data_IF_391567206249
#
_entry.id   IF_391567206249
#
_cell.length_a   1.000
_cell.length_b   1.000
_cell.length_c   1.000
_cell.angle_alpha   90.00
_cell.angle_beta   90.00
_cell.angle_gamma   90.00
#
_symmetry.space_group_name_H-M   'P 1'
#
loop_
_entity.id
_entity.type
_entity.pdbx_description
1 polymer ?
#
# COMPACT_ATOMS: atom_id res chain seq x y z
N UNK A 1 7.49 13.03 -61.95
CA UNK A 1 7.18 12.04 -61.79
C UNK A 1 8.43 11.60 -60.22
N UNK A 2 9.49 12.04 -60.05
CA UNK A 2 10.53 11.89 -59.02
C UNK A 2 10.09 12.11 -57.89
N UNK A 3 9.28 13.50 -57.82
CA UNK A 3 8.94 14.14 -56.70
C UNK A 3 7.86 13.72 -55.68
N UNK A 4 7.17 13.05 -56.41
CA UNK A 4 5.90 12.52 -56.25
C UNK A 4 6.45 11.03 -54.84
N UNK A 5 7.10 10.38 -55.37
CA UNK A 5 7.79 9.35 -54.61
C UNK A 5 8.50 9.93 -53.65
N UNK A 6 9.00 10.79 -53.20
CA UNK A 6 9.86 11.24 -52.65
C UNK A 6 8.54 11.72 -50.99
N UNK A 7 7.83 12.62 -51.44
CA UNK A 7 6.96 12.98 -50.83
C UNK A 7 6.09 11.68 -50.15
N UNK A 8 5.43 10.63 -50.99
CA UNK A 8 5.20 9.48 -50.04
C UNK A 8 5.93 8.86 -49.15
N UNK A 9 7.38 8.85 -49.22
CA UNK A 9 7.84 8.47 -48.25
C UNK A 9 8.21 9.37 -46.95
N UNK A 10 8.45 10.45 -47.14
CA UNK A 10 8.72 11.25 -45.70
C UNK A 10 6.84 10.82 -45.24
N UNK A 11 5.71 11.05 -45.74
CA UNK A 11 4.69 11.07 -44.98
C UNK A 11 4.18 9.82 -44.39
N UNK A 12 4.73 8.64 -45.32
CA UNK A 12 4.82 7.33 -44.44
C UNK A 12 5.53 6.98 -43.25
N UNK A 13 6.89 7.85 -43.51
CA UNK A 13 7.84 7.86 -42.27
C UNK A 13 7.42 8.67 -40.84
N UNK A 14 6.56 9.40 -41.25
CA UNK A 14 6.09 10.61 -40.08
C UNK A 14 4.53 9.82 -39.65
N UNK A 15 3.86 9.40 -40.40
CA UNK A 15 2.53 8.47 -40.25
C UNK A 15 3.60 7.01 -38.90
N UNK A 16 4.31 6.73 -39.40
CA UNK A 16 5.11 5.52 -38.91
C UNK A 16 5.71 5.94 -37.28
N UNK A 17 6.25 6.83 -37.24
CA UNK A 17 6.76 7.50 -36.21
C UNK A 17 5.34 8.05 -35.53
N UNK A 18 4.59 9.03 -35.51
CA UNK A 18 3.48 8.91 -34.88
C UNK A 18 2.71 7.95 -34.23
N UNK A 19 2.76 6.53 -34.94
CA UNK A 19 2.45 5.61 -34.60
C UNK A 19 3.13 4.73 -33.80
N UNK A 20 4.22 5.03 -33.31
CA UNK A 20 5.08 4.51 -32.58
C UNK A 20 5.02 5.35 -31.32
N UNK A 21 5.29 6.55 -30.93
CA UNK A 21 4.83 7.28 -30.19
C UNK A 21 3.23 7.23 -29.19
N UNK A 22 2.69 6.76 -30.00
CA UNK A 22 1.18 6.32 -29.48
C UNK A 22 1.22 4.97 -28.76
N UNK A 23 2.08 3.54 -28.87
CA UNK A 23 2.87 2.85 -28.79
C UNK A 23 3.20 2.69 -27.43
N UNK A 24 4.44 3.87 -27.14
CA UNK A 24 4.93 3.79 -25.85
C UNK A 24 4.36 4.55 -25.23
N UNK A 25 3.17 5.47 -25.23
CA UNK A 25 2.34 6.43 -24.46
C UNK A 25 1.68 5.76 -23.88
N UNK A 26 1.22 4.77 -23.85
CA UNK A 26 -0.17 3.93 -23.26
C UNK A 26 0.38 2.50 -21.97
N UNK A 27 1.77 2.74 -21.58
CA UNK A 27 1.93 2.13 -20.94
C UNK A 27 2.86 2.56 -19.56
N UNK A 28 2.60 3.36 -19.73
CA UNK A 28 2.54 4.44 -18.35
C UNK A 28 1.33 5.12 -17.81
N UNK A 29 1.36 3.96 -15.96
CA UNK A 29 0.64 3.99 -15.04
C UNK A 29 -1.03 3.72 -15.44
N UNK A 30 -1.02 2.51 -15.30
CA UNK A 30 -2.52 1.66 -15.10
C UNK A 30 -2.63 2.02 -13.73
N UNK A 31 -3.81 2.45 -13.21
CA UNK A 31 -4.73 2.79 -11.80
C UNK A 31 -5.62 2.61 -11.51
N UNK A 32 -5.90 1.43 -10.46
CA UNK A 32 -7.22 1.50 -10.30
C UNK A 32 -7.84 2.39 -9.09
N UNK A 33 -8.57 3.47 -9.58
CA UNK A 33 -9.20 4.22 -7.72
C UNK A 33 -10.29 3.56 -7.50
N UNK A 34 -10.15 3.30 -6.51
CA UNK A 34 -11.33 1.89 -5.95
C UNK A 34 -12.12 3.28 -4.96
N UNK A 35 -11.22 3.69 -3.72
CA UNK A 35 -11.97 4.62 -2.92
C UNK A 35 -13.08 3.83 -1.37
N UNK A 36 -13.16 2.02 -1.99
CA UNK A 36 -14.26 1.08 -0.78
C UNK A 36 -13.87 1.22 0.66
N UNK A 37 -14.21 1.42 1.56
CA UNK A 37 -14.37 0.75 2.41
C UNK A 37 -14.63 -0.84 2.89
N UNK A 38 -13.19 -1.23 3.16
CA UNK A 38 -13.56 -2.47 3.44
C UNK A 38 -13.55 -2.83 4.82
N UNK A 39 -13.18 -2.41 6.07
CA UNK A 39 -12.98 -2.52 7.20
C UNK A 39 -13.86 -1.59 7.68
N UNK A 40 -14.65 -1.47 8.67
CA UNK A 40 -15.04 -0.45 9.73
C UNK A 40 -14.82 -1.31 11.27
N UNK A 41 -14.19 -1.01 11.99
CA UNK A 41 -14.54 -1.11 13.48
C UNK A 41 -15.20 0.05 14.17
N UNK A 42 -14.81 -0.21 15.37
CA UNK A 42 -15.79 0.98 16.15
C UNK A 42 -14.61 2.46 16.42
N UNK A 43 -13.46 2.25 15.94
CA UNK A 43 -12.88 3.63 15.99
C UNK A 43 -12.13 3.76 14.48
N UNK A 44 -11.89 3.03 13.94
CA UNK A 44 -10.88 3.03 12.44
C UNK A 44 -11.79 2.69 11.11
N UNK A 45 -11.83 3.28 10.06
CA UNK A 45 -12.02 3.42 8.92
C UNK A 45 -11.01 2.91 7.93
N UNK A 46 -10.81 1.73 7.18
CA UNK A 46 -9.96 1.72 6.11
C UNK A 46 -10.28 1.40 4.64
N UNK A 47 -9.99 2.41 3.66
CA UNK A 47 -10.18 2.21 2.29
C UNK A 47 -9.13 2.33 1.65
N UNK A 48 -9.42 1.35 0.71
CA UNK A 48 -8.42 0.74 -0.33
C UNK A 48 -8.59 2.41 -1.09
N UNK A 49 -7.51 2.91 -1.31
CA UNK A 49 -7.87 4.25 -2.02
C UNK A 49 -7.17 4.40 -3.59
N UNK A 50 -6.55 3.38 -3.97
CA UNK A 50 -5.62 3.10 -5.10
C UNK A 50 -4.83 2.21 -5.06
N UNK A 51 -4.63 0.96 -6.55
CA UNK A 51 -3.79 0.34 -6.96
C UNK A 51 -3.13 1.07 -8.36
N UNK A 52 -2.15 0.85 -8.58
CA UNK A 52 -1.24 1.35 -9.60
C UNK A 52 -0.11 0.33 -9.79
N UNK A 53 0.91 0.42 -10.76
CA UNK A 53 1.42 -0.60 -11.66
C UNK A 53 1.88 -0.18 -12.35
N UNK A 54 3.75 0.18 -12.17
CA UNK A 54 4.33 0.78 -12.97
C UNK A 54 5.73 -0.44 -13.23
N UNK A 55 5.86 -0.83 -14.48
CA UNK A 55 6.44 -1.87 -15.08
C UNK A 55 6.40 -2.89 -13.87
N UNK A 56 7.05 -3.60 -12.97
CA UNK A 56 7.37 -4.92 -12.39
C UNK A 56 7.06 -3.84 -10.55
N UNK A 57 6.67 -2.47 -11.01
CA UNK A 57 6.05 -1.87 -9.41
C UNK A 57 4.65 -2.04 -8.81
N UNK A 58 4.22 -2.38 -8.17
CA UNK A 58 2.78 -2.43 -7.42
C UNK A 58 3.30 -1.60 -6.46
N UNK A 59 2.14 -0.03 -6.26
CA UNK A 59 1.57 0.43 -4.91
C UNK A 59 0.27 -0.08 -5.34
N UNK A 60 0.08 -0.27 -3.62
CA UNK A 60 -0.82 -0.45 -3.06
C UNK A 60 -1.75 1.14 -1.93
N UNK A 61 -2.23 1.54 -1.90
CA UNK A 61 -2.41 2.69 -1.04
C UNK A 61 -4.10 2.69 0.00
N UNK A 62 -3.89 2.69 1.05
CA UNK A 62 -4.93 2.35 2.26
C UNK A 62 -4.84 3.86 2.56
N UNK A 63 -6.11 4.14 3.07
CA UNK A 63 -6.87 5.03 3.50
C UNK A 63 -7.06 4.86 4.85
N UNK A 64 -6.69 5.28 6.33
CA UNK A 64 -7.05 4.73 7.20
C UNK A 64 -7.37 6.32 7.81
N UNK A 65 -8.56 6.22 8.26
CA UNK A 65 -9.55 7.04 9.06
C UNK A 65 -9.97 6.86 10.45
N UNK A 66 -9.10 7.56 11.45
CA UNK A 66 -9.71 7.83 13.02
C UNK A 66 -11.44 8.36 13.74
N UNK A 67 -11.72 7.37 13.64
CA UNK A 67 -13.15 8.21 13.87
C UNK A 67 -13.91 8.39 14.95
N UNK A 68 -13.32 8.25 15.84
CA UNK A 68 -12.78 8.03 17.60
C UNK A 68 -13.01 9.70 17.49
N UNK A 69 -13.24 10.20 18.80
CA UNK A 69 -13.14 11.67 19.40
C UNK A 69 -12.05 11.88 19.98
N UNK A 70 -11.21 11.41 19.93
CA UNK A 70 -9.46 11.43 20.27
C UNK A 70 -8.48 11.62 19.15
N UNK A 71 -7.70 11.84 19.83
CA UNK A 71 -6.45 11.34 18.91
C UNK A 71 -5.53 9.95 18.91
N UNK A 72 -5.20 9.29 18.39
CA UNK A 72 -5.22 7.83 18.20
C UNK A 72 -4.02 7.39 17.74
N UNK A 73 -3.07 6.60 18.07
CA UNK A 73 -1.96 6.29 17.50
C UNK A 73 -2.24 4.64 16.89
N UNK A 74 -1.46 4.37 15.83
CA UNK A 74 -1.66 3.43 14.99
C UNK A 74 -0.05 3.18 14.75
N UNK A 75 -0.14 1.98 13.86
CA UNK A 75 1.11 1.56 13.67
C UNK A 75 1.26 -0.17 12.57
N UNK A 76 2.02 -0.16 12.17
CA UNK A 76 2.28 -1.86 11.18
C UNK A 76 2.55 -2.50 12.04
N UNK A 77 2.43 -3.55 12.37
CA UNK A 77 2.86 -4.68 13.26
C UNK A 77 4.12 -5.71 12.22
N UNK A 78 4.76 -5.96 12.65
CA UNK A 78 5.37 -6.85 11.99
C UNK A 78 5.31 -8.48 12.84
N UNK A 79 4.56 -8.34 12.99
CA UNK A 79 3.80 -10.15 13.46
C UNK A 79 4.39 -10.17 14.89
N UNK A 80 4.46 -8.86 15.62
CA UNK A 80 5.61 -9.43 16.87
C UNK A 80 4.17 -9.40 18.09
N UNK A 81 4.21 -10.04 19.27
CA UNK A 81 3.67 -10.59 19.68
C UNK A 81 4.50 -9.98 21.39
N UNK A 82 5.97 -10.02 21.13
CA UNK A 82 6.87 -9.57 22.46
C UNK A 82 6.83 -7.71 22.79
N UNK A 83 6.53 -7.88 23.69
CA UNK A 83 6.59 -6.24 24.43
C UNK A 83 7.93 -6.06 24.98
N UNK A 84 8.35 -5.19 24.65
CA UNK A 84 9.27 -4.77 25.84
C UNK A 84 9.20 -3.94 26.67
N UNK A 85 9.02 -4.57 28.32
CA UNK A 85 8.13 -2.86 28.48
C UNK A 85 9.18 -2.51 30.01
N UNK A 86 9.79 -1.31 29.50
CA UNK A 86 10.98 -0.82 30.46
C UNK A 86 9.56 0.16 31.41
N UNK A 87 10.40 0.06 32.56
CA UNK A 87 10.05 1.10 33.95
C UNK A 87 10.68 2.21 33.45
N UNK A 88 9.69 3.25 33.28
CA UNK A 88 10.47 4.42 33.42
C UNK A 88 10.70 5.04 34.91
N UNK A 89 11.68 6.62 34.67
CA UNK A 89 11.62 6.66 36.18
C UNK A 89 11.08 7.34 37.33
N UNK A 90 9.74 7.62 36.45
CA UNK A 90 8.38 8.46 37.17
C UNK A 90 7.56 7.23 37.56
N UNK A 91 8.21 5.62 37.50
CA UNK A 91 7.76 4.74 37.71
C UNK A 91 6.24 4.41 36.50
N UNK A 92 6.13 4.89 35.73
CA UNK A 92 5.49 4.47 34.35
C UNK A 92 5.83 3.19 33.82
N UNK A 93 5.29 2.73 33.49
CA UNK A 93 5.61 1.23 32.41
C UNK A 93 5.20 1.58 30.90
N UNK A 94 5.99 2.22 30.42
CA UNK A 94 6.23 1.59 28.96
C UNK A 94 6.73 0.67 28.45
N UNK A 95 5.18 -0.01 27.79
CA UNK A 95 4.98 -1.26 26.69
C UNK A 95 5.68 -1.02 24.88
N UNK A 96 6.64 -1.31 24.60
CA UNK A 96 6.97 -1.04 23.17
C UNK A 96 6.77 -2.69 22.36
N UNK A 97 6.33 -2.82 21.42
CA UNK A 97 6.55 -3.83 20.43
C UNK A 97 7.68 -3.88 19.76
N UNK A 98 8.34 -5.56 20.02
CA UNK A 98 9.66 -5.47 19.27
C UNK A 98 9.47 -6.51 17.71
N UNK A 99 10.12 -5.56 16.76
CA UNK A 99 9.84 -5.79 15.67
C UNK A 99 10.50 -7.11 15.38
N UNK A 100 9.38 -8.14 14.99
CA UNK A 100 10.53 -9.29 14.16
C UNK A 100 10.73 -8.90 12.65
N UNK A 101 11.86 -8.37 12.34
CA UNK A 101 12.16 -8.25 10.51
C UNK A 101 11.77 -9.33 9.81
N UNK A 102 11.59 -10.84 10.20
CA UNK A 102 11.50 -11.27 9.78
C UNK A 102 10.23 -11.67 8.85
N UNK A 103 9.26 -10.98 9.66
CA UNK A 103 7.91 -10.69 8.97
C UNK A 103 7.43 -9.42 8.17
N UNK A 104 7.04 -9.78 7.12
CA UNK A 104 7.01 -8.43 6.37
C UNK A 104 5.55 -7.61 6.61
N UNK A 105 5.75 -6.32 6.78
CA UNK A 105 5.24 -5.20 6.95
C UNK A 105 3.92 -5.79 6.14
N UNK A 106 3.84 -5.67 5.05
CA UNK A 106 2.75 -6.47 3.92
C UNK A 106 3.09 -7.68 3.52
N UNK A 107 2.16 -8.26 2.91
CA UNK A 107 2.21 -9.23 1.62
C UNK A 107 1.21 -9.26 0.37
N UNK A 108 1.81 -9.12 -0.50
CA UNK A 108 0.64 -9.60 -1.85
C UNK A 108 0.96 -10.97 -2.04
N UNK A 109 -0.21 -11.53 -1.84
CA UNK A 109 0.03 -13.56 -2.23
C UNK A 109 -1.46 -13.71 -3.53
N UNK A 110 -1.21 -14.44 -4.31
CA UNK A 110 -1.30 -14.99 -5.32
C UNK A 110 -2.78 -15.50 -4.51
N UNK A 111 -4.37 -15.83 -5.43
CA UNK A 111 -5.16 -16.31 -4.95
C UNK A 111 -5.00 -17.79 -4.02
N UNK A 112 -4.00 -18.56 -4.91
CA UNK A 112 -3.59 -19.99 -4.63
C UNK A 112 -2.78 -19.90 -3.27
N UNK A 113 -1.95 -18.97 -3.01
CA UNK A 113 -1.22 -18.40 -2.13
C UNK A 113 0.28 -19.30 -2.24
N UNK A 114 0.40 -19.13 -3.75
CA UNK A 114 1.60 -20.35 -4.09
C UNK A 114 3.33 -18.98 -4.47
N UNK A 115 2.41 -17.62 -4.93
CA UNK A 115 3.40 -16.59 -5.15
C UNK A 115 3.34 -15.63 -3.68
N UNK A 116 3.90 -15.16 -3.38
CA UNK A 116 4.28 -14.35 -2.32
C UNK A 116 5.12 -13.10 -2.28
N UNK A 117 4.58 -12.13 -2.51
CA UNK A 117 5.71 -10.29 -2.52
C UNK A 117 5.42 -9.76 -1.35
N UNK A 118 7.24 -9.52 -0.81
CA UNK A 118 6.46 -8.81 0.49
C UNK A 118 6.72 -7.66 -0.03
N UNK A 119 6.52 -6.35 0.60
CA UNK A 119 6.45 -5.13 0.31
C UNK A 119 8.09 -4.98 0.76
N UNK A 120 8.48 -3.67 -0.26
CA UNK A 120 10.08 -3.60 -0.15
C UNK A 120 9.92 -2.16 0.32
N UNK A 121 9.10 -1.56 0.48
CA UNK A 121 8.91 0.07 1.27
C UNK A 121 7.56 -0.02 1.42
N UNK A 122 7.62 0.79 2.62
CA UNK A 122 5.64 1.79 3.05
C UNK A 122 6.68 3.24 3.70
N UNK A 123 5.08 3.80 2.53
CA UNK A 123 5.32 5.36 3.51
C UNK A 123 3.54 5.61 3.96
N UNK A 124 3.93 6.74 4.95
CA UNK A 124 2.55 7.27 5.52
C UNK A 124 1.98 6.82 6.67
N UNK A 125 2.65 6.02 6.85
CA UNK A 125 2.35 4.75 8.50
C UNK A 125 3.80 4.76 8.77
N UNK A 126 4.35 5.01 10.37
CA UNK A 126 5.79 4.59 10.96
C UNK A 126 5.46 3.21 11.40
N UNK A 127 6.79 1.96 10.79
CA UNK A 127 7.17 1.13 10.98
C UNK A 127 7.79 0.92 12.98
N UNK A 128 6.82 0.01 13.55
CA UNK A 128 6.98 -0.19 15.15
C UNK A 128 7.35 1.29 15.87
N UNK A 129 6.84 1.91 15.30
CA UNK A 129 6.47 3.72 16.29
C UNK A 129 5.24 3.73 15.36
N UNK A 130 4.61 4.64 16.61
CA UNK A 130 3.29 5.28 16.75
C UNK A 130 2.87 6.41 15.67
N UNK A 131 2.60 5.99 15.14
CA UNK A 131 1.86 7.56 14.06
C UNK A 131 0.01 7.69 14.44
N UNK A 132 0.49 9.18 14.97
CA UNK A 132 -1.09 9.75 15.69
C UNK A 132 -1.62 9.90 14.60
N UNK A 133 -3.06 9.77 14.97
CA UNK A 133 -3.85 10.53 13.72
C UNK A 133 -5.05 11.13 14.84
N UNK A 134 -5.17 12.48 14.36
CA UNK A 134 -6.05 13.41 14.94
C UNK A 134 -7.83 13.10 14.99
N UNK A 135 -8.70 13.50 15.85
CA UNK A 135 -9.65 12.76 15.92
C UNK A 135 -10.57 13.12 15.07
N UNK A 136 -11.47 12.17 13.99
CA UNK A 136 -11.77 12.70 12.59
C UNK A 136 -11.43 12.72 11.84
N UNK A 137 -9.73 12.56 11.37
CA UNK A 137 -9.16 12.71 10.85
C UNK A 137 -8.47 11.93 10.21
N UNK A 138 -7.65 11.41 8.90
CA UNK A 138 -6.84 10.15 7.80
C UNK A 138 -6.31 10.56 7.19
N UNK A 139 -5.46 9.54 7.09
CA UNK A 139 -3.92 9.81 6.67
C UNK A 139 -3.94 8.53 5.51
N UNK A 140 -2.73 8.59 4.52
CA UNK A 140 -2.84 7.17 3.92
C UNK A 140 -1.81 6.55 4.01
N UNK A 141 -1.20 5.22 4.02
CA UNK A 141 -0.30 4.69 3.48
C UNK A 141 -0.24 4.03 2.13
N UNK A 142 1.30 3.91 1.85
CA UNK A 142 1.61 3.59 0.45
C UNK A 142 2.51 2.45 0.11
N UNK A 143 2.26 1.23 0.04
CA UNK A 143 2.95 -0.06 0.12
C UNK A 143 3.30 -0.48 -0.89
N UNK A 144 4.65 -0.44 -1.14
CA UNK A 144 5.31 -0.49 -2.74
C UNK A 144 5.46 -2.56 -2.81
N UNK A 145 5.30 -3.02 -3.88
CA UNK A 145 5.68 -4.29 -3.74
C UNK A 145 6.80 -4.56 -5.50
N UNK A 146 7.86 -5.34 -5.60
CA UNK A 146 8.48 -5.22 -6.49
C UNK A 146 8.04 -6.88 -7.39
N UNK A 147 7.43 -7.13 -8.44
CA UNK A 147 6.71 -8.32 -8.97
C UNK A 147 7.11 -8.63 -9.81
N UNK A 148 7.59 -9.85 -10.04
CA UNK A 148 7.96 -9.95 -11.41
C UNK A 148 7.28 -11.38 -12.40
N UNK A 149 5.98 -11.29 -11.61
CA UNK A 149 4.63 -11.92 -12.09
C UNK A 149 3.56 -11.29 -13.10
N UNK A 150 3.34 -11.84 -13.89
CA UNK A 150 2.04 -11.14 -14.70
C UNK A 150 1.12 -11.12 -13.69
N UNK A 151 0.77 -11.03 -12.76
CA UNK A 151 -0.46 -11.07 -11.47
C UNK A 151 -1.53 -9.87 -12.07
N UNK A 152 -2.83 -10.40 -12.42
CA UNK A 152 -4.19 -9.40 -12.33
C UNK A 152 -4.60 -9.61 -10.77
N UNK A 153 -4.66 -10.07 -10.07
CA UNK A 153 -5.61 -10.09 -8.90
C UNK A 153 -4.52 -10.77 -7.83
N UNK A 154 -4.43 -10.15 -6.68
CA UNK A 154 -4.06 -10.74 -5.10
C UNK A 154 -4.54 -9.97 -4.40
N UNK A 155 -4.48 -11.29 -3.36
CA UNK A 155 -4.93 -10.71 -1.81
C UNK A 155 -3.23 -9.79 -1.13
N UNK A 156 -4.08 -8.50 -0.98
CA UNK A 156 -3.07 -7.63 0.21
C UNK A 156 -3.45 -7.76 1.51
N UNK A 157 -2.31 -8.56 1.69
CA UNK A 157 -2.09 -8.58 3.58
C UNK A 157 -1.48 -7.71 4.20
N UNK A 158 -1.86 -7.28 5.28
CA UNK A 158 -1.03 -6.38 6.73
C UNK A 158 -2.05 -6.37 8.07
N UNK A 159 -0.80 -6.16 8.74
CA UNK A 159 -1.48 -6.24 10.35
C UNK A 159 -1.15 -5.44 11.09
N UNK A 160 -2.36 -4.00 11.36
CA UNK A 160 -2.06 -2.43 11.94
C UNK A 160 -2.45 -2.99 13.56
N UNK A 161 -1.97 -2.27 14.23
CA UNK A 161 -2.08 -1.89 15.79
C UNK A 161 -2.13 -0.68 16.02
N UNK A 162 -3.62 -0.93 17.16
CA UNK A 162 -3.71 0.75 17.73
C UNK A 162 -3.96 0.24 19.28
N UNK A 163 -3.61 1.14 19.71
CA UNK A 163 -3.53 1.37 21.16
C UNK A 163 -5.53 2.01 21.59
N UNK A 164 -6.21 1.22 22.23
CA UNK A 164 -7.47 1.35 22.88
C UNK A 164 -7.46 1.83 24.54
N UNK A 165 -7.52 2.18 25.05
CA UNK A 165 -7.61 3.12 26.62
C UNK A 165 -7.51 2.25 27.03
N UNK A 166 -6.14 2.63 28.43
CA UNK A 166 -5.82 1.90 29.37
C UNK A 166 -4.38 0.70 29.18
N UNK A 167 -4.16 1.12 27.77
CA UNK A 167 -2.57 0.79 27.39
C UNK A 167 -3.17 -0.57 26.46
N UNK A 168 -4.56 -1.34 26.22
CA UNK A 168 -4.76 -2.50 25.58
C UNK A 168 -4.05 -2.23 24.09
N UNK A 169 -3.43 -3.15 23.53
CA UNK A 169 -3.57 -3.18 22.30
C UNK A 169 -4.38 -4.06 21.33
N UNK A 170 -5.01 -3.59 20.17
CA UNK A 170 -6.08 -4.08 19.30
C UNK A 170 -5.23 -4.64 18.07
N UNK A 171 -5.27 -5.49 17.24
CA UNK A 171 -4.73 -5.92 16.28
C UNK A 171 -5.62 -5.91 15.15
N UNK A 172 -5.87 -4.98 14.34
CA UNK A 172 -6.24 -5.03 12.99
C UNK A 172 -5.70 -5.84 12.01
N UNK A 173 -6.60 -7.04 11.59
CA UNK A 173 -6.14 -7.77 10.21
C UNK A 173 -6.48 -7.14 9.06
N UNK A 174 -5.59 -6.92 8.17
CA UNK A 174 -6.15 -6.64 6.76
C UNK A 174 -5.88 -7.75 5.96
N UNK A 175 -6.77 -8.27 5.28
CA UNK A 175 -7.38 -8.81 4.24
C UNK A 175 -7.88 -8.67 2.96
N UNK A 176 -7.60 -8.28 2.20
CA UNK A 176 -8.35 -7.73 0.80
C UNK A 176 -7.44 -8.16 -0.54
N UNK A 177 -8.88 -8.52 -1.26
CA UNK A 177 -8.89 -9.01 -3.13
C UNK A 177 -8.61 -7.91 -3.53
N UNK A 178 -7.35 -7.37 -4.28
CA UNK A 178 -7.12 -6.25 -5.37
C UNK A 178 -7.30 -6.70 -6.52
N UNK A 179 -7.69 -5.65 -7.64
CA UNK A 179 -6.97 -5.98 -8.60
C UNK A 179 -6.28 -5.44 -9.28
N UNK A 180 -5.44 -5.89 -10.04
CA UNK A 180 -3.48 -5.09 -10.35
C UNK A 180 -4.15 -4.97 -11.83
N UNK A 181 -3.71 -3.69 -11.97
CA UNK A 181 -4.31 -2.79 -13.36
C UNK A 181 -3.18 -3.67 -14.50
#
# INVERSE_FOLDING_TARGET
MIILKYLYKIVFLLLFCMSLEVVYANEKNQYTKINKVFLKDSHWHFKLKEVSKDNNMIKVSIRYLNKGSYRRPIFLSQGNTQAITSKNDDGSVTTMPVPNEDIPLALLTSKDGTIKYKAIKVDGILNNSFTFVEAKKGKTANFYFKINDNLKEAYFLSEWVTVIMRGAASVIPINILIKIP
#
